data_IF_491358773414
#
_entry.id   IF_491358773414
#
_cell.length_a   1.000
_cell.length_b   1.000
_cell.length_c   1.000
_cell.angle_alpha   90.00
_cell.angle_beta   90.00
_cell.angle_gamma   90.00
#
_symmetry.space_group_name_H-M   'P 1'
#
loop_
_entity.id
_entity.type
_entity.pdbx_description
1 polymer ?
#
# COMPACT_ATOMS: atom_id res chain seq x y z
N UNK A 1 -14.96 12.93 -12.42
CA UNK A 1 -13.96 12.63 -12.82
C UNK A 1 -13.75 11.30 -12.85
N UNK A 2 -13.48 10.91 -14.44
CA UNK A 2 -13.00 9.34 -15.19
C UNK A 2 -11.42 9.01 -14.50
N UNK A 3 -10.86 7.88 -14.43
CA UNK A 3 -10.13 7.43 -13.92
C UNK A 3 -9.61 6.08 -14.93
N UNK A 4 -8.53 5.92 -15.15
CA UNK A 4 -7.96 4.62 -15.30
C UNK A 4 -6.61 3.96 -14.88
N UNK A 5 -6.95 2.67 -14.59
CA UNK A 5 -5.63 2.00 -14.00
C UNK A 5 -5.58 0.39 -14.89
N UNK A 6 -4.07 0.29 -14.67
CA UNK A 6 -3.51 -0.49 -15.08
C UNK A 6 -2.68 -1.47 -14.35
N UNK A 7 -2.80 -2.04 -13.97
CA UNK A 7 -1.83 -3.22 -13.22
C UNK A 7 -0.91 -3.89 -13.87
N UNK A 8 0.30 -4.65 -13.89
CA UNK A 8 0.86 -5.99 -14.52
C UNK A 8 1.95 -6.51 -13.54
N UNK A 9 2.33 -7.88 -13.62
CA UNK A 9 3.17 -8.21 -12.47
C UNK A 9 3.60 -9.56 -13.11
N UNK A 10 4.50 -9.93 -12.26
CA UNK A 10 5.24 -11.36 -12.15
C UNK A 10 5.77 -11.45 -11.18
N UNK A 11 5.65 -13.05 -11.15
CA UNK A 11 6.36 -13.63 -9.45
C UNK A 11 7.13 -14.56 -9.91
N UNK A 12 8.09 -15.25 -9.40
CA UNK A 12 8.59 -16.39 -9.40
C UNK A 12 9.03 -16.87 -8.21
N UNK A 13 8.79 -18.15 -8.34
CA UNK A 13 9.31 -18.92 -6.86
C UNK A 13 10.79 -19.62 -7.17
N UNK A 14 11.32 -19.23 -6.08
CA UNK A 14 12.92 -19.17 -6.14
C UNK A 14 13.20 -20.35 -5.47
N UNK A 15 12.63 -20.71 -4.66
CA UNK A 15 12.48 -21.85 -3.46
C UNK A 15 11.30 -22.27 -3.62
N UNK A 16 11.17 -23.62 -3.39
CA UNK A 16 10.02 -24.19 -3.16
C UNK A 16 10.14 -26.18 -2.62
N UNK A 17 10.06 -26.02 -1.39
CA UNK A 17 9.87 -27.36 -0.79
C UNK A 17 8.78 -26.88 0.50
N UNK A 18 8.96 -28.32 1.02
CA UNK A 18 8.11 -28.40 2.39
C UNK A 18 8.45 -27.77 3.26
N UNK A 19 9.12 -27.14 3.63
CA UNK A 19 9.80 -26.39 4.53
C UNK A 19 9.68 -24.98 4.74
N UNK A 20 9.97 -24.47 3.08
CA UNK A 20 10.33 -23.29 2.54
C UNK A 20 9.81 -23.05 1.53
N UNK A 21 9.08 -21.58 1.42
CA UNK A 21 9.02 -21.21 -0.32
C UNK A 21 9.73 -19.17 0.01
N UNK A 22 10.25 -19.33 -1.24
CA UNK A 22 11.07 -17.86 -1.58
C UNK A 22 10.09 -17.50 -2.71
N UNK A 23 9.53 -16.32 -3.02
CA UNK A 23 8.99 -16.00 -3.96
C UNK A 23 9.11 -14.23 -3.97
N UNK A 24 10.27 -14.20 -5.07
CA UNK A 24 10.56 -12.97 -5.93
C UNK A 24 9.45 -12.25 -6.91
N UNK A 25 9.01 -10.90 -6.58
CA UNK A 25 8.57 -10.34 -8.17
C UNK A 25 8.96 -9.21 -8.68
N UNK A 26 8.27 -8.96 -9.25
CA UNK A 26 8.24 -7.48 -10.38
C UNK A 26 6.91 -7.14 -10.41
N UNK A 27 5.94 -5.69 -10.04
CA UNK A 27 5.15 -5.42 -10.63
C UNK A 27 5.26 -3.89 -11.17
N UNK A 28 4.48 -3.49 -12.00
CA UNK A 28 4.18 -2.11 -12.86
C UNK A 28 2.76 -1.67 -12.35
N UNK A 29 2.65 -0.31 -11.99
CA UNK A 29 1.04 0.35 -11.60
C UNK A 29 1.36 1.27 -12.20
N UNK A 30 0.36 1.68 -13.30
CA UNK A 30 0.21 2.49 -13.71
C UNK A 30 -1.47 3.14 -13.71
N UNK A 31 -2.05 4.71 -13.15
CA UNK A 31 -2.93 5.23 -13.15
C UNK A 31 -3.12 6.76 -13.64
N UNK A 32 -4.08 6.87 -13.53
CA UNK A 32 -4.22 8.53 -14.22
C UNK A 32 -5.82 8.80 -14.12
N UNK A 33 -6.14 10.10 -13.77
CA UNK A 33 -7.05 10.89 -13.94
C UNK A 33 -6.88 11.86 -15.18
N UNK A 34 -8.61 11.85 -15.29
CA UNK A 34 -8.55 12.45 -16.54
C UNK A 34 -8.47 14.51 -16.15
N UNK A 35 -8.92 14.59 -15.08
CA UNK A 35 -8.81 15.94 -14.31
C UNK A 35 -8.20 15.94 -13.20
N UNK A 36 -7.37 17.01 -12.41
CA UNK A 36 -6.73 17.28 -11.31
C UNK A 36 -7.56 17.93 -10.35
N UNK A 37 -8.37 17.54 -9.53
CA UNK A 37 -9.19 17.61 -8.71
C UNK A 37 -8.95 17.46 -6.95
N UNK A 38 -7.41 17.77 -6.78
CA UNK A 38 -6.88 17.24 -5.81
C UNK A 38 -7.31 18.50 -4.54
N UNK A 39 -7.21 19.37 -5.31
CA UNK A 39 -7.84 20.78 -4.21
C UNK A 39 -8.71 21.22 -3.34
N UNK A 40 -9.13 21.70 -2.82
CA UNK A 40 -10.02 22.01 -1.91
C UNK A 40 -11.39 22.96 -2.22
N UNK A 41 -10.77 23.64 -3.27
CA UNK A 41 -11.59 24.81 -3.58
C UNK A 41 -13.01 24.61 -4.51
N UNK A 42 -13.82 25.65 -4.50
CA UNK A 42 -15.19 25.29 -5.09
C UNK A 42 -14.91 24.67 -6.61
N UNK A 43 -15.78 23.53 -6.70
CA UNK A 43 -15.54 22.58 -7.97
C UNK A 43 -14.35 21.56 -7.99
N UNK A 44 -12.91 21.72 -7.04
CA UNK A 44 -12.57 20.57 -6.77
C UNK A 44 -13.11 19.21 -5.82
N UNK A 45 -12.45 17.75 -5.84
CA UNK A 45 -12.81 16.97 -5.21
C UNK A 45 -11.92 16.62 -3.66
N UNK A 46 -10.76 17.40 -3.40
CA UNK A 46 -10.33 17.09 -2.32
C UNK A 46 -9.76 15.80 -2.21
N UNK A 47 -9.50 15.26 -2.87
CA UNK A 47 -9.24 13.73 -3.09
C UNK A 47 -7.95 13.97 -4.75
N UNK A 48 -6.59 13.34 -4.42
CA UNK A 48 -5.54 12.79 -5.08
C UNK A 48 -6.16 12.15 -6.29
N UNK A 49 -6.19 13.26 -7.17
CA UNK A 49 -5.93 12.23 -8.83
C UNK A 49 -4.58 13.10 -9.67
N UNK A 50 -4.07 12.68 -9.78
CA UNK A 50 -2.99 12.77 -10.93
C UNK A 50 -2.89 12.52 -11.58
N UNK A 51 -2.79 12.98 -12.65
CA UNK A 51 -3.06 12.14 -14.32
C UNK A 51 -2.15 12.00 -15.13
N UNK A 52 -0.55 11.61 -13.78
CA UNK A 52 0.10 10.13 -14.34
C UNK A 52 0.37 9.80 -13.14
N UNK A 53 0.29 8.47 -12.78
CA UNK A 53 1.08 7.96 -11.71
C UNK A 53 1.56 6.25 -12.38
N UNK A 54 3.01 6.93 -12.12
CA UNK A 54 3.38 5.15 -12.17
C UNK A 54 4.48 4.82 -11.41
N UNK A 55 4.37 3.49 -10.91
CA UNK A 55 4.89 2.45 -9.42
C UNK A 55 5.55 1.12 -10.16
N UNK A 56 6.74 1.02 -9.94
CA UNK A 56 7.54 -0.22 -10.22
C UNK A 56 7.82 -0.23 -8.57
N UNK A 57 7.49 -1.74 -8.54
CA UNK A 57 7.83 -2.54 -6.88
C UNK A 57 8.58 -3.54 -7.26
N UNK A 58 9.14 -4.32 -6.29
CA UNK A 58 9.89 -5.31 -6.37
C UNK A 58 9.84 -6.20 -4.92
N UNK A 59 8.23 -6.82 -4.66
CA UNK A 59 7.67 -7.82 -3.63
C UNK A 59 8.54 -8.74 -3.52
N UNK A 60 9.10 -9.48 -2.43
CA UNK A 60 9.58 -10.74 -2.07
C UNK A 60 8.65 -11.24 -0.80
N UNK A 61 8.56 -12.30 -0.53
CA UNK A 61 7.87 -13.38 -0.01
C UNK A 61 8.81 -14.39 0.81
N UNK A 62 8.92 -14.62 1.67
CA UNK A 62 9.54 -16.24 2.76
C UNK A 62 9.31 -16.80 3.54
N UNK A 63 8.73 -17.74 3.36
CA UNK A 63 7.35 -18.30 4.05
C UNK A 63 8.38 -19.80 4.66
N UNK A 64 8.97 -20.27 5.64
CA UNK A 64 9.26 -21.19 6.47
C UNK A 64 8.60 -21.83 7.37
N UNK A 65 9.20 -22.69 7.60
CA UNK A 65 9.12 -23.81 8.69
C UNK A 65 9.48 -24.18 9.61
N UNK A 66 10.15 -24.38 11.22
CA UNK A 66 11.02 -25.29 11.84
C UNK A 66 10.56 -26.25 12.31
N UNK A 67 10.44 -27.44 12.03
CA UNK A 67 10.17 -28.57 13.15
C UNK A 67 8.32 -28.65 12.57
N UNK A 68 7.73 -29.68 13.31
CA UNK A 68 6.43 -29.39 13.10
C UNK A 68 5.10 -28.50 14.26
N UNK A 69 6.20 -27.43 14.89
CA UNK A 69 5.21 -26.56 15.44
C UNK A 69 5.60 -25.35 15.66
N UNK A 70 6.64 -24.87 14.29
CA UNK A 70 6.65 -23.52 14.33
C UNK A 70 6.53 -23.12 12.63
N UNK A 71 5.84 -22.04 12.53
CA UNK A 71 5.88 -21.51 11.32
C UNK A 71 6.26 -19.71 10.97
N UNK A 72 6.39 -19.51 10.20
CA UNK A 72 6.67 -18.11 9.66
C UNK A 72 6.96 -17.31 8.66
N UNK A 73 6.12 -16.56 8.33
CA UNK A 73 6.36 -15.40 7.22
C UNK A 73 7.23 -14.43 6.86
N UNK A 74 7.58 -13.50 5.95
CA UNK A 74 8.13 -12.16 6.25
C UNK A 74 8.30 -11.76 5.11
N UNK A 75 7.49 -10.91 4.31
CA UNK A 75 7.51 -10.01 3.25
C UNK A 75 8.07 -8.77 3.53
N UNK A 76 8.23 -8.34 2.22
CA UNK A 76 8.96 -7.02 2.08
C UNK A 76 8.70 -6.49 0.58
N UNK A 77 8.85 -5.71 0.53
CA UNK A 77 8.78 -4.57 -1.12
C UNK A 77 9.74 -3.35 -0.68
N UNK A 78 10.42 -3.38 -1.88
CA UNK A 78 10.55 -1.70 -2.52
C UNK A 78 9.87 -1.13 -3.49
N UNK A 79 9.72 -0.33 -3.63
CA UNK A 79 8.92 0.68 -4.74
C UNK A 79 9.70 1.92 -5.01
N UNK A 80 9.15 2.12 -6.08
CA UNK A 80 9.88 3.63 -6.73
C UNK A 80 8.41 3.71 -7.46
N UNK A 81 7.83 4.90 -7.38
CA UNK A 81 6.49 5.63 -7.44
C UNK A 81 7.51 7.47 -8.19
N UNK A 82 6.41 7.90 -9.32
CA UNK A 82 6.81 9.14 -9.94
C UNK A 82 5.33 9.70 -10.06
N UNK A 83 4.38 10.37 -9.76
CA UNK A 83 3.38 11.27 -9.62
C UNK A 83 3.67 12.62 -10.81
N UNK A 84 2.76 12.55 -11.38
CA UNK A 84 2.19 14.27 -11.90
C UNK A 84 1.25 14.45 -12.09
N UNK A 85 1.07 16.14 -11.80
CA UNK A 85 -0.08 16.63 -11.53
C UNK A 85 -0.06 17.69 -12.90
N UNK A 86 -1.02 18.12 -13.48
CA UNK A 86 -1.55 19.12 -14.02
C UNK A 86 -1.97 20.53 -13.66
N UNK A 87 -1.84 21.18 -14.22
CA UNK A 87 -1.87 22.91 -13.42
C UNK A 87 -3.22 22.56 -13.70
N UNK A 88 -4.31 23.92 -12.40
CA UNK A 88 -5.72 23.78 -13.01
C UNK A 88 -6.23 25.31 -11.82
N UNK A 89 -7.29 25.60 -12.43
CA UNK A 89 -8.01 26.99 -12.01
C UNK A 89 -7.99 26.41 -10.68
N UNK A 90 -8.22 28.04 -10.27
CA UNK A 90 -8.88 28.21 -8.54
C UNK A 90 -10.88 27.33 -8.97
N UNK A 91 -11.06 27.81 -9.39
CA UNK A 91 -12.51 27.49 -9.46
C UNK A 91 -12.48 26.28 -10.84
N UNK A 92 -12.49 25.55 -11.21
CA UNK A 92 -12.34 24.89 -12.95
C UNK A 92 -13.95 24.80 -12.98
N UNK A 93 -14.94 24.55 -12.59
CA UNK A 93 -16.51 24.07 -12.92
C UNK A 93 -17.49 25.50 -12.95
N UNK A 94 -16.77 27.20 -12.44
CA UNK A 94 -17.40 28.14 -12.15
C UNK A 94 -16.48 29.33 -13.15
N UNK A 95 -17.22 29.76 -14.54
CA UNK A 95 -15.80 30.42 -15.02
C UNK A 95 -16.39 31.99 -14.49
N UNK A 96 -17.06 32.27 -14.07
CA UNK A 96 -17.58 33.74 -13.04
C UNK A 96 -16.28 34.05 -12.07
N UNK A 97 -16.53 32.73 -10.97
CA UNK A 97 -15.72 33.00 -10.10
C UNK A 97 -14.38 33.11 -11.02
N UNK A 98 -14.06 31.95 -11.54
CA UNK A 98 -12.75 32.37 -12.19
C UNK A 98 -11.96 33.19 -12.61
N UNK A 99 -13.16 33.96 -13.20
CA UNK A 99 -12.78 35.38 -13.95
C UNK A 99 -12.64 36.89 -12.95
N UNK A 100 -13.40 36.52 -11.76
CA UNK A 100 -13.36 37.48 -10.76
C UNK A 100 -12.33 37.11 -9.77
N UNK A 101 -11.61 35.86 -9.90
CA UNK A 101 -9.99 35.61 -9.20
C UNK A 101 -9.04 36.02 -9.71
N UNK A 102 -9.06 35.89 -11.34
CA UNK A 102 -7.93 36.47 -12.09
C UNK A 102 -8.67 38.38 -11.86
N UNK A 103 -9.12 38.85 -11.85
CA UNK A 103 -9.25 40.29 -11.90
C UNK A 103 -9.11 40.69 -10.41
N UNK A 104 -8.73 39.91 -9.56
CA UNK A 104 -8.33 39.89 -8.07
C UNK A 104 -6.71 39.71 -7.83
N UNK A 105 -6.15 39.03 -8.80
CA UNK A 105 -4.68 38.84 -9.01
C UNK A 105 -3.64 40.04 -8.89
N UNK A 106 -4.08 40.55 -9.40
CA UNK A 106 -3.22 42.39 -9.48
C UNK A 106 -3.22 42.79 -7.97
N UNK A 107 -4.17 42.74 -7.57
CA UNK A 107 -4.21 43.21 -5.77
C UNK A 107 -3.86 41.99 -4.71
N UNK A 108 -4.01 41.05 -5.02
CA UNK A 108 -3.46 40.07 -4.07
C UNK A 108 -2.27 39.38 -4.53
N UNK A 109 -1.36 39.30 -5.20
CA UNK A 109 -0.69 39.41 -5.74
C UNK A 109 -0.40 37.55 -5.68
N UNK A 110 -1.60 36.87 -5.96
CA UNK A 110 -1.77 35.43 -5.79
C UNK A 110 -2.54 35.32 -7.41
N UNK A 111 -1.45 34.22 -8.05
CA UNK A 111 -2.23 33.54 -9.33
C UNK A 111 -3.26 32.53 -8.78
N UNK A 112 -4.60 32.77 -9.24
CA UNK A 112 -5.89 32.13 -9.43
C UNK A 112 -5.27 30.47 -9.99
N UNK A 113 -4.24 30.00 -9.99
CA UNK A 113 -3.98 28.80 -10.80
C UNK A 113 -2.88 27.91 -9.25
N UNK A 114 -4.01 26.49 -9.09
CA UNK A 114 -3.14 25.67 -8.74
C UNK A 114 -1.64 25.37 -9.64
N UNK A 115 -0.89 25.16 -9.55
CA UNK A 115 0.54 24.57 -10.57
C UNK A 115 0.44 23.48 -10.31
N UNK A 116 0.58 22.64 -11.37
CA UNK A 116 0.92 21.28 -11.64
C UNK A 116 2.66 20.91 -11.02
N UNK A 117 2.56 19.39 -10.47
CA UNK A 117 3.38 19.51 -9.66
C UNK A 117 3.95 17.82 -10.36
N UNK A 118 5.17 17.52 -10.03
CA UNK A 118 5.81 16.00 -10.82
C UNK A 118 6.34 15.62 -9.43
N UNK A 119 6.41 14.89 -8.70
CA UNK A 119 7.21 14.37 -7.46
C UNK A 119 7.33 13.06 -7.83
N UNK A 120 8.63 12.24 -7.00
CA UNK A 120 8.54 11.15 -6.89
C UNK A 120 9.24 10.44 -5.59
N UNK A 121 9.30 9.22 -5.50
CA UNK A 121 9.26 8.80 -3.93
C UNK A 121 9.74 7.22 -4.27
N UNK A 122 10.35 6.51 -3.28
CA UNK A 122 10.92 5.66 -2.96
C UNK A 122 10.30 5.05 -1.33
N UNK A 123 9.30 3.91 -1.54
CA UNK A 123 9.09 3.02 -0.16
C UNK A 123 9.02 1.64 0.01
N UNK A 124 9.03 1.29 1.16
CA UNK A 124 9.37 0.44 1.26
C UNK A 124 8.23 -0.45 2.62
N UNK A 125 8.58 -1.56 2.67
CA UNK A 125 7.16 -2.42 3.33
C UNK A 125 8.41 -3.65 4.31
N UNK A 126 8.09 -3.41 5.30
CA UNK A 126 8.59 -4.82 6.12
C UNK A 126 7.20 -5.33 6.38
N UNK A 127 7.16 -6.71 6.42
CA UNK A 127 5.72 -7.73 7.35
C UNK A 127 6.42 -8.68 8.20
N UNK A 128 6.48 -9.23 9.49
CA UNK A 128 6.35 -10.41 10.02
C UNK A 128 5.61 -10.96 10.35
N UNK A 129 5.24 -11.92 10.14
CA UNK A 129 4.37 -13.20 10.88
C UNK A 129 5.09 -14.42 11.75
N UNK A 130 4.35 -14.70 12.52
CA UNK A 130 4.76 -16.55 12.94
C UNK A 130 3.72 -17.00 13.69
N UNK A 131 3.88 -18.32 14.05
CA UNK A 131 2.81 -18.95 15.01
C UNK A 131 3.47 -20.04 15.61
N UNK A 132 3.84 -20.20 16.66
CA UNK A 132 4.40 -21.72 17.25
C UNK A 132 2.93 -22.30 18.46
N UNK A 133 3.22 -23.41 18.15
CA UNK A 133 2.21 -24.62 18.66
C UNK A 133 3.34 -25.09 20.45
N UNK A 134 2.48 -24.35 21.36
CA UNK A 134 2.77 -24.80 22.81
C UNK A 134 2.73 -25.98 22.80
N UNK A 135 1.18 -26.31 23.02
CA UNK A 135 0.45 -28.06 22.85
C UNK A 135 -0.67 -28.04 21.87
N UNK A 136 -1.22 -28.81 21.63
CA UNK A 136 -1.76 -29.37 20.48
C UNK A 136 -3.37 -28.85 20.58
N UNK A 137 -3.84 -27.71 21.58
CA UNK A 137 -4.47 -26.84 21.66
C UNK A 137 -4.24 -25.23 21.96
N UNK A 138 -2.83 -25.14 21.86
CA UNK A 138 -2.52 -24.12 22.79
C UNK A 138 -1.32 -23.09 21.20
N UNK A 139 -1.66 -22.29 20.73
CA UNK A 139 -0.59 -21.63 20.31
C UNK A 139 -0.41 -19.99 20.49
N UNK A 140 0.60 -19.78 20.36
CA UNK A 140 1.31 -18.86 20.50
C UNK A 140 1.76 -17.57 19.16
N UNK A 141 0.99 -16.80 18.49
CA UNK A 141 1.90 -15.91 17.49
C UNK A 141 1.95 -14.44 17.46
N UNK A 142 2.37 -13.83 16.49
CA UNK A 142 2.88 -12.43 16.27
C UNK A 142 2.71 -12.19 14.74
N UNK A 143 2.60 -10.80 14.83
CA UNK A 143 2.45 -9.81 13.43
C UNK A 143 2.99 -8.44 13.53
N UNK A 144 3.87 -8.25 13.20
CA UNK A 144 4.64 -6.99 12.66
C UNK A 144 4.71 -6.77 11.44
N UNK A 145 3.87 -5.18 11.04
CA UNK A 145 3.92 -4.62 9.98
C UNK A 145 4.80 -3.12 10.14
N UNK A 146 5.86 -2.85 9.19
CA UNK A 146 6.55 -1.58 9.44
C UNK A 146 6.01 -1.19 7.98
N UNK A 147 5.70 -0.08 7.27
CA UNK A 147 5.57 0.77 6.33
C UNK A 147 6.51 2.09 6.57
N UNK A 148 6.86 2.31 4.92
CA UNK A 148 7.60 3.55 5.10
C UNK A 148 7.32 4.54 3.78
N UNK A 149 6.66 5.53 3.66
CA UNK A 149 6.58 6.24 2.81
C UNK A 149 6.97 7.47 2.95
N UNK A 150 7.21 8.39 1.87
CA UNK A 150 6.86 9.72 2.11
C UNK A 150 5.84 10.42 2.46
N UNK A 151 4.52 10.02 2.82
CA UNK A 151 2.97 10.64 3.44
C UNK A 151 2.89 9.49 4.56
N UNK A 152 2.96 8.39 4.47
CA UNK A 152 2.20 7.11 5.77
C UNK A 152 3.65 6.31 6.00
N UNK A 153 3.51 6.61 7.33
CA UNK A 153 4.23 5.68 8.19
C UNK A 153 3.65 5.03 9.20
N UNK A 154 2.83 3.66 8.58
CA UNK A 154 2.24 2.97 9.79
C UNK A 154 2.70 2.28 10.33
N UNK A 155 3.10 1.94 11.58
CA UNK A 155 3.77 0.79 12.62
C UNK A 155 2.58 0.04 13.12
N UNK A 156 3.01 -1.12 13.10
CA UNK A 156 1.55 -2.11 13.74
C UNK A 156 2.36 -3.28 14.19
N UNK A 157 2.39 -3.29 15.32
CA UNK A 157 2.67 -5.03 16.10
C UNK A 157 1.80 -5.80 17.05
N UNK A 158 1.76 -6.95 16.95
CA UNK A 158 0.82 -7.98 17.74
C UNK A 158 1.34 -9.23 18.58
N UNK A 159 0.90 -9.20 19.40
CA UNK A 159 0.93 -10.76 19.83
C UNK A 159 -0.29 -11.19 20.00
N UNK A 160 -0.47 -13.10 19.66
CA UNK A 160 -1.76 -13.03 20.52
C UNK A 160 -1.42 -14.44 20.89
N UNK A 161 -2.39 -15.05 21.54
CA UNK A 161 -3.16 -16.54 21.79
C UNK A 161 -3.91 -17.21 21.69
N UNK A 162 -3.77 -18.38 20.98
CA UNK A 162 -5.10 -19.22 20.08
C UNK A 162 -5.04 -20.26 20.68
N UNK A 163 -6.17 -20.16 20.93
CA UNK A 163 -7.15 -22.12 21.49
C UNK A 163 -7.58 -22.75 20.32
N UNK A 164 -7.89 -23.69 20.09
CA UNK A 164 -8.57 -24.77 19.69
C UNK A 164 -8.99 -25.52 20.36
N UNK A 165 -10.51 -25.83 20.13
CA UNK A 165 -11.22 -26.92 21.08
C UNK A 165 -10.86 -28.18 20.87
N UNK A 166 -11.45 -28.10 18.86
CA UNK A 166 -10.25 -29.78 18.84
C UNK A 166 -8.76 -29.46 18.36
N UNK A 167 -7.94 -30.78 19.42
CA UNK A 167 -6.54 -30.44 19.27
C UNK A 167 -6.54 -30.31 17.99
N UNK A 168 -5.02 -29.77 17.24
CA UNK A 168 -4.52 -29.76 16.15
C UNK A 168 -3.00 -30.78 16.44
N UNK A 169 -3.14 -31.88 16.13
CA UNK A 169 -2.01 -32.29 15.88
C UNK A 169 -1.16 -32.81 14.35
N UNK A 170 0.22 -33.06 14.50
CA UNK A 170 1.15 -33.45 12.95
C UNK A 170 1.44 -32.45 13.03
N UNK A 171 1.80 -31.81 11.57
CA UNK A 171 2.83 -30.71 11.27
C UNK A 171 2.10 -29.73 10.73
N UNK A 172 2.22 -28.07 11.34
CA UNK A 172 1.43 -26.96 10.93
C UNK A 172 1.72 -27.15 9.27
N UNK A 173 0.12 -26.51 8.95
CA UNK A 173 -0.19 -26.36 7.80
C UNK A 173 1.12 -25.08 7.25
N UNK A 174 1.83 -24.67 6.14
CA UNK A 174 2.29 -24.09 5.54
C UNK A 174 2.16 -23.62 4.14
N UNK A 175 1.82 -22.14 4.15
CA UNK A 175 2.50 -21.21 4.83
C UNK A 175 1.45 -21.28 5.88
N UNK A 176 2.33 -20.75 6.98
CA UNK A 176 1.28 -20.10 8.12
C UNK A 176 0.24 -18.87 7.92
N UNK A 177 -0.93 -19.11 8.39
CA UNK A 177 -2.38 -17.97 8.44
C UNK A 177 -1.85 -17.27 9.88
N UNK A 178 -1.66 -15.93 10.22
CA UNK A 178 -1.55 -15.41 11.37
C UNK A 178 -2.65 -14.55 11.11
N UNK A 179 -3.28 -14.57 12.78
CA UNK A 179 -4.61 -13.38 12.92
C UNK A 179 -3.69 -11.84 12.62
N UNK A 180 -4.49 -11.48 11.62
CA UNK A 180 -4.55 -10.07 11.04
C UNK A 180 -5.54 -9.02 11.78
N UNK A 181 -5.90 -8.54 12.26
CA UNK A 181 -7.09 -8.03 13.43
C UNK A 181 -7.31 -6.90 12.07
N UNK A 182 -8.69 -6.50 12.02
CA UNK A 182 -8.90 -5.73 11.43
C UNK A 182 -8.85 -5.65 9.85
N UNK A 183 -8.11 -6.81 9.61
CA UNK A 183 -8.03 -7.38 7.58
C UNK A 183 -9.00 -7.52 6.92
N UNK A 184 -10.31 -8.36 8.05
CA UNK A 184 -11.17 -9.17 7.41
C UNK A 184 -12.38 -8.83 7.65
N UNK A 185 -12.53 -7.04 7.54
CA UNK A 185 -14.14 -6.75 7.26
C UNK A 185 -14.81 -6.11 6.44
#
# INVERSE_FOLDING_TARGET
>A
NQRYRMMGGTYYRVISNQEREFTAGASLLHWAYKYNLSEETWGHGGYYSPQNYVGLSVPLTYDARWGDDFVYRLKTGVSYSQTKTQSIDFFPNDSDLQIAAYDRESITGVDPVFEGETSSGVSYNLEGSFEYRITPNWFFGGYLAIDRSDFYEPNFGQLYIRYYFNPVYGTLEFPGTPIIPYADF
#
